data_IF_651598558494
#
_entry.id   IF_651598558494
#
_cell.length_a   1.000
_cell.length_b   1.000
_cell.length_c   1.000
_cell.angle_alpha   90.00
_cell.angle_beta   90.00
_cell.angle_gamma   90.00
#
_symmetry.space_group_name_H-M   'P 1'
#
loop_
_entity.id
_entity.type
_entity.pdbx_description
1 polymer ?
#
# COMPACT_ATOMS: atom_id res chain seq x y z
N UNK A 1 14.44 -2.52 11.90
CA UNK A 1 14.15 -2.09 10.46
C UNK A 1 13.04 -1.01 10.34
N UNK A 2 12.78 -0.90 11.86
CA UNK A 2 12.03 0.98 12.28
C UNK A 2 12.99 1.96 11.64
N UNK A 3 14.19 1.50 12.31
CA UNK A 3 15.16 2.76 12.18
C UNK A 3 15.81 3.38 10.77
N UNK A 4 15.50 2.31 9.62
CA UNK A 4 16.54 2.69 8.03
C UNK A 4 14.72 3.23 7.46
N UNK A 5 13.68 3.69 7.70
CA UNK A 5 12.71 4.47 6.92
C UNK A 5 12.92 5.82 7.56
N UNK A 6 12.92 6.30 8.50
CA UNK A 6 12.55 7.49 9.32
C UNK A 6 11.36 7.20 9.96
N UNK A 7 10.22 6.21 9.91
CA UNK A 7 9.08 6.76 10.07
C UNK A 7 8.86 6.13 11.59
N UNK A 8 8.27 7.23 12.00
CA UNK A 8 8.11 7.26 14.00
C UNK A 8 6.60 7.22 13.98
N UNK A 9 5.60 6.66 13.18
CA UNK A 9 4.29 6.58 13.63
C UNK A 9 3.90 5.38 13.91
N UNK A 10 2.80 5.36 14.40
CA UNK A 10 2.05 4.10 15.42
C UNK A 10 2.16 2.77 14.15
N UNK A 11 2.70 1.76 14.95
CA UNK A 11 1.86 0.75 13.90
C UNK A 11 0.95 0.26 15.11
N UNK A 12 -0.26 -0.17 14.28
CA UNK A 12 -1.15 -1.14 14.91
C UNK A 12 -0.79 -2.71 14.41
N UNK A 13 -0.99 -3.52 15.70
CA UNK A 13 -0.60 -4.55 16.04
C UNK A 13 -2.02 -5.39 15.76
N UNK A 14 -2.44 -5.83 14.67
CA UNK A 14 -3.50 -6.43 14.59
C UNK A 14 -3.73 -7.99 14.63
N UNK A 15 -3.64 -8.57 15.10
CA UNK A 15 -2.99 -10.12 15.22
C UNK A 15 -4.13 -11.34 14.47
N UNK A 16 -5.91 -10.64 14.37
CA UNK A 16 -6.54 -11.65 14.56
C UNK A 16 -7.03 -10.89 12.95
N UNK A 17 -6.70 -10.05 12.34
CA UNK A 17 -6.77 -9.22 10.72
C UNK A 17 -7.98 -8.93 10.45
N UNK A 18 -8.51 -7.86 11.43
CA UNK A 18 -10.67 -7.80 12.16
C UNK A 18 -9.77 -6.29 10.81
N UNK A 19 -8.71 -5.19 11.28
CA UNK A 19 -8.04 -4.59 9.95
C UNK A 19 -8.90 -4.78 8.86
N UNK A 20 -8.51 -5.76 8.10
CA UNK A 20 -8.72 -6.19 6.82
C UNK A 20 -10.10 -6.07 6.44
N UNK A 21 -10.61 -6.72 7.28
CA UNK A 21 -12.56 -6.67 6.86
C UNK A 21 -12.93 -5.32 6.55
N UNK A 22 -12.60 -4.53 7.96
CA UNK A 22 -12.95 -3.02 8.14
C UNK A 22 -12.38 -2.28 6.67
N UNK A 23 -11.07 -2.31 6.08
CA UNK A 23 -10.62 -1.24 5.02
C UNK A 23 -11.10 -1.61 3.89
N UNK A 24 -11.57 -3.32 3.89
CA UNK A 24 -12.50 -3.48 2.76
C UNK A 24 -13.84 -3.30 2.97
N UNK A 25 -14.82 -3.21 3.52
CA UNK A 25 -15.94 -2.92 4.19
C UNK A 25 -15.78 -1.04 3.53
N UNK A 26 -15.29 -0.71 4.34
CA UNK A 26 -15.23 0.99 4.22
C UNK A 26 -14.71 1.34 3.18
N UNK A 27 -13.49 1.24 2.48
CA UNK A 27 -12.96 1.61 1.07
C UNK A 27 -12.77 0.66 0.17
N UNK A 28 -13.21 -0.25 -0.08
CA UNK A 28 -13.32 -0.92 -0.94
C UNK A 28 -11.90 -1.75 -1.30
N UNK A 29 -10.98 -1.77 -0.22
CA UNK A 29 -9.67 -1.95 -0.76
C UNK A 29 -9.63 -3.66 0.23
N UNK A 30 -9.88 -4.51 -1.09
CA UNK A 30 -9.43 -5.86 -0.32
C UNK A 30 -8.12 -5.90 -0.36
N UNK A 31 -7.41 -6.77 1.14
CA UNK A 31 -6.20 -7.04 1.35
C UNK A 31 -6.03 -8.25 1.53
N UNK A 32 -5.38 -9.23 0.60
CA UNK A 32 -5.33 -10.73 0.63
C UNK A 32 -5.03 -11.20 2.11
N UNK A 33 -5.47 -12.49 2.88
CA UNK A 33 -4.58 -13.10 3.66
C UNK A 33 -4.40 -14.27 3.37
N UNK A 34 -2.82 -14.55 3.76
CA UNK A 34 -2.62 -16.04 2.88
C UNK A 34 -1.77 -16.69 4.16
N UNK A 35 -2.31 -18.09 4.16
CA UNK A 35 -1.99 -19.44 4.86
C UNK A 35 -0.52 -18.95 5.00
N UNK A 36 0.53 -18.85 6.23
CA UNK A 36 1.75 -19.25 6.45
C UNK A 36 1.99 -19.74 7.64
N UNK A 37 3.03 -20.91 8.07
CA UNK A 37 3.37 -21.34 9.10
C UNK A 37 4.26 -20.17 9.62
N UNK A 38 3.91 -20.11 11.20
CA UNK A 38 4.38 -19.79 12.23
C UNK A 38 2.96 -18.40 12.35
N UNK A 39 2.16 -18.40 11.67
CA UNK A 39 1.28 -17.21 11.25
C UNK A 39 -0.51 -18.02 11.50
N UNK A 40 -0.75 -17.79 12.79
CA UNK A 40 -1.83 -18.83 13.49
C UNK A 40 -3.33 -18.12 12.37
N UNK A 41 -3.42 -16.85 12.31
CA UNK A 41 -4.55 -16.37 11.58
C UNK A 41 -4.10 -15.94 10.46
N UNK A 42 -2.86 -16.23 9.59
CA UNK A 42 -2.63 -15.96 8.29
C UNK A 42 -1.97 -14.65 8.64
N UNK A 43 -1.22 -14.75 6.95
CA UNK A 43 -0.45 -13.56 6.82
C UNK A 43 -1.00 -12.04 5.52
N UNK A 44 -0.99 -11.60 6.34
CA UNK A 44 -1.91 -9.89 5.45
C UNK A 44 -0.23 -9.88 4.50
N UNK A 45 -1.35 -9.48 3.23
CA UNK A 45 -0.49 -9.31 2.41
C UNK A 45 -0.37 -7.76 1.74
N UNK A 46 0.84 -6.99 1.19
CA UNK A 46 0.95 -6.00 1.33
C UNK A 46 -0.15 -5.19 0.73
N UNK A 47 -0.51 -3.92 1.36
CA UNK A 47 -1.59 -2.74 0.72
C UNK A 47 -0.99 -1.53 0.81
N UNK A 48 -1.37 -0.53 0.26
CA UNK A 48 -1.51 0.68 0.80
C UNK A 48 -2.86 1.51 0.58
N UNK A 49 -3.36 2.44 2.13
CA UNK A 49 -4.10 3.31 1.85
C UNK A 49 -3.76 4.58 2.28
N UNK A 50 -4.38 5.60 1.59
CA UNK A 50 -3.58 6.93 1.77
C UNK A 50 -5.09 7.74 2.07
N UNK A 51 -5.35 8.34 3.04
CA UNK A 51 -6.71 8.83 3.02
C UNK A 51 -6.42 10.62 3.68
N UNK A 52 -7.32 11.76 2.96
CA UNK A 52 -7.00 13.05 3.54
C UNK A 52 -7.49 12.97 4.75
N UNK A 53 -5.74 13.33 5.68
CA UNK A 53 -6.09 13.74 7.18
C UNK A 53 -7.26 15.19 7.43
N UNK A 54 -7.30 15.23 8.92
CA UNK A 54 -7.84 16.16 9.69
C UNK A 54 -8.90 15.67 10.37
N UNK A 55 -8.66 16.61 11.84
CA UNK A 55 -9.82 16.44 12.71
C UNK A 55 -11.23 17.28 12.10
N UNK A 56 -11.90 16.06 11.51
CA UNK A 56 -12.71 16.95 10.60
C UNK A 56 -11.67 17.40 9.23
N UNK A 57 -11.58 16.94 8.13
CA UNK A 57 -11.12 17.04 7.16
C UNK A 57 -11.64 18.73 6.37
N UNK A 58 -10.13 18.91 5.71
CA UNK A 58 -10.58 19.92 4.56
C UNK A 58 -10.27 21.12 4.69
N UNK A 59 -10.16 22.24 4.43
CA UNK A 59 -10.71 23.84 3.57
C UNK A 59 -12.52 23.51 3.38
N UNK A 60 -12.91 22.48 3.38
CA UNK A 60 -14.36 21.72 2.59
C UNK A 60 -14.69 21.07 3.86
N UNK A 61 -14.74 20.79 4.85
CA UNK A 61 -15.29 19.70 6.63
C UNK A 61 -14.88 18.25 6.01
N UNK A 62 -14.02 17.40 4.93
CA UNK A 62 -14.46 16.26 4.88
C UNK A 62 -13.16 15.29 5.00
N UNK A 63 -13.03 14.69 6.08
CA UNK A 63 -12.26 13.86 6.57
C UNK A 63 -12.20 12.45 5.94
N UNK A 64 -11.52 11.51 5.83
CA UNK A 64 -11.32 10.47 5.06
C UNK A 64 -11.92 9.94 3.36
N UNK A 65 -12.01 10.88 3.29
CA UNK A 65 -11.61 11.15 1.67
C UNK A 65 -10.58 9.95 0.91
N UNK A 66 -10.34 8.65 0.37
CA UNK A 66 -9.16 8.33 0.09
C UNK A 66 -8.95 8.74 -1.08
N UNK A 67 -7.35 9.20 -1.23
CA UNK A 67 -6.46 9.63 -1.79
C UNK A 67 -5.93 8.55 -2.46
N UNK A 68 -5.30 7.39 -2.33
CA UNK A 68 -4.88 6.62 -2.68
C UNK A 68 -4.68 5.40 -2.29
N UNK A 69 -5.39 3.81 -3.14
CA UNK A 69 -5.61 2.82 -2.53
C UNK A 69 -4.65 1.63 -3.91
N UNK A 70 -3.93 0.67 -3.10
CA UNK A 70 -3.20 -0.46 -3.94
C UNK A 70 -3.55 -1.37 -2.71
N UNK A 71 -3.13 -2.89 -3.02
CA UNK A 71 -3.68 -3.88 -2.20
C UNK A 71 -2.62 -4.89 -4.14
N UNK A 72 -1.63 -5.33 -3.34
CA UNK A 72 -1.22 -6.59 -3.83
C UNK A 72 -1.73 -7.66 -5.26
N UNK A 73 -2.33 -7.82 -6.18
CA UNK A 73 -3.55 -8.77 -6.70
C UNK A 73 -2.94 -9.78 -6.43
N UNK A 74 -3.86 -10.82 -6.22
CA UNK A 74 -3.34 -12.62 -5.67
C UNK A 74 -2.66 -13.53 -6.82
N UNK A 75 -3.27 -13.25 -8.23
CA UNK A 75 -2.48 -13.95 -8.94
C UNK A 75 -0.47 -13.04 -9.12
N UNK A 76 -0.55 -12.03 -8.89
CA UNK A 76 1.05 -11.84 -9.07
C UNK A 76 1.59 -12.09 -7.41
N UNK A 77 0.92 -12.99 -6.31
CA UNK A 77 1.27 -13.19 -5.79
C UNK A 77 2.73 -14.55 -6.19
N UNK A 78 2.11 -15.26 -7.21
CA UNK A 78 2.80 -16.66 -7.55
C UNK A 78 4.15 -16.43 -7.87
N UNK A 79 4.48 -15.12 -8.78
CA UNK A 79 5.75 -14.90 -9.56
C UNK A 79 6.70 -13.66 -8.57
N UNK A 80 6.63 -13.07 -8.07
CA UNK A 80 7.36 -12.25 -7.50
C UNK A 80 7.21 -11.78 -6.02
N UNK A 81 6.34 -12.01 -5.44
CA UNK A 81 6.10 -11.80 -3.73
C UNK A 81 6.17 -10.56 -3.29
N UNK A 82 6.57 -9.88 -2.41
CA UNK A 82 7.28 -8.44 -2.37
C UNK A 82 7.32 -7.78 -2.81
N UNK A 83 8.10 -8.43 -4.16
CA UNK A 83 8.55 -7.61 -4.98
C UNK A 83 7.48 -6.70 -6.27
N UNK A 84 6.08 -6.58 -5.87
CA UNK A 84 5.51 -6.25 -6.99
C UNK A 84 4.71 -4.61 -6.25
N UNK A 85 5.31 -4.06 -5.20
CA UNK A 85 5.07 -3.04 -4.10
C UNK A 85 5.52 -2.20 -5.13
N UNK A 86 4.57 -1.14 -5.14
CA UNK A 86 4.51 -0.31 -6.21
C UNK A 86 5.84 1.20 -5.48
N UNK A 87 6.57 1.72 -6.86
CA UNK A 87 7.15 2.76 -6.41
C UNK A 87 6.73 3.77 -5.45
N UNK A 88 7.12 4.03 -4.22
CA UNK A 88 6.29 5.14 -3.11
C UNK A 88 6.43 6.54 -3.60
N UNK A 89 7.44 6.73 -4.28
CA UNK A 89 7.21 8.25 -4.72
C UNK A 89 5.93 8.60 -5.91
N UNK A 90 6.01 7.43 -7.12
CA UNK A 90 4.99 7.63 -7.55
C UNK A 90 3.73 7.20 -6.86
N UNK A 91 3.04 6.75 -6.16
CA UNK A 91 2.08 6.49 -5.54
C UNK A 91 2.10 8.47 -4.59
N UNK A 92 2.98 8.76 -4.06
CA UNK A 92 3.07 10.34 -3.43
C UNK A 92 2.54 11.25 -4.45
N UNK A 93 2.90 11.00 -5.73
CA UNK A 93 2.99 11.79 -6.82
C UNK A 93 1.15 11.76 -7.20
N UNK A 94 0.41 10.47 -7.13
CA UNK A 94 -0.90 10.50 -7.39
C UNK A 94 -1.56 11.19 -6.22
N UNK A 95 -1.16 10.92 -5.46
CA UNK A 95 -1.65 11.48 -3.95
C UNK A 95 -2.00 12.97 -4.20
N UNK A 96 -0.57 13.50 -4.39
CA UNK A 96 -0.35 15.06 -4.76
C UNK A 96 -0.95 15.83 -5.86
N UNK A 97 -1.53 14.98 -6.77
CA UNK A 97 -2.15 15.08 -8.28
C UNK A 97 -3.81 15.39 -7.30
N UNK A 98 -4.39 13.82 -6.75
CA UNK A 98 -5.54 13.93 -6.31
C UNK A 98 -5.71 15.57 -5.43
N UNK A 99 -4.78 15.73 -4.21
CA UNK A 99 -5.17 17.07 -3.19
C UNK A 99 -5.30 18.18 -4.07
N UNK A 100 -4.91 18.12 -5.12
CA UNK A 100 -4.51 19.40 -6.49
C UNK A 100 -5.45 19.53 -7.45
N UNK A 101 -6.78 18.57 -7.19
CA UNK A 101 -7.52 18.23 -8.23
C UNK A 101 -7.21 18.28 -9.38
N UNK A 102 -6.10 17.25 -9.79
CA UNK A 102 -5.38 16.67 -11.18
C UNK A 102 -5.93 15.36 -11.55
N UNK A 103 -5.78 14.72 -12.68
CA UNK A 103 -5.79 13.36 -12.52
C UNK A 103 -4.68 12.77 -12.12
N UNK A 104 -5.12 11.52 -12.34
CA UNK A 104 -4.15 10.53 -12.10
C UNK A 104 -2.90 10.92 -12.87
N UNK A 105 -1.57 10.79 -12.64
CA UNK A 105 -0.42 10.65 -12.94
C UNK A 105 0.43 9.78 -13.30
N UNK A 106 0.34 8.74 -12.20
CA UNK A 106 1.21 7.37 -13.07
C UNK A 106 0.03 6.23 -12.97
N UNK A 107 -0.56 5.57 -14.20
CA UNK A 107 -1.56 5.02 -14.93
C UNK A 107 -1.35 3.58 -14.09
N UNK A 108 -0.20 2.89 -13.97
CA UNK A 108 0.79 1.97 -13.22
C UNK A 108 2.14 2.56 -12.80
N UNK A 109 1.84 1.69 -11.76
CA UNK A 109 3.38 1.57 -10.53
C UNK A 109 4.79 0.70 -11.13
N UNK A 110 5.36 1.56 -10.92
CA UNK A 110 6.97 0.57 -10.77
C UNK A 110 7.06 -0.15 -10.02
N UNK A 111 7.27 -1.49 -10.39
CA UNK A 111 7.66 -2.05 -9.17
C UNK A 111 8.85 -2.42 -8.13
N UNK A 112 8.49 -2.46 -7.12
CA UNK A 112 10.50 -2.43 -6.58
C UNK A 112 11.30 -3.58 -6.74
N UNK A 113 10.81 -4.77 -7.26
CA UNK A 113 11.56 -5.53 -7.60
C UNK A 113 12.07 -6.07 -8.69
N UNK A 114 11.71 -5.22 -10.02
CA UNK A 114 12.06 -5.35 -11.45
C UNK A 114 12.75 -4.37 -11.46
N UNK A 115 13.46 -3.47 -10.97
CA UNK A 115 15.10 -2.66 -11.01
C UNK A 115 15.81 -3.58 -10.08
N UNK A 116 15.77 -4.45 -9.25
CA UNK A 116 17.06 -5.26 -8.83
C UNK A 116 16.99 -6.73 -9.69
N UNK A 117 16.23 -6.90 -10.18
CA UNK A 117 16.21 -8.29 -11.22
C UNK A 117 16.86 -8.02 -12.49
N UNK A 118 16.56 -6.66 -13.15
CA UNK A 118 17.03 -6.10 -14.03
C UNK A 118 18.99 -5.83 -14.10
N UNK A 119 19.07 -5.44 -13.07
CA UNK A 119 20.74 -4.95 -12.79
C UNK A 119 21.40 -6.13 -12.56
N UNK A 120 20.77 -7.61 -11.84
CA UNK A 120 21.86 -8.53 -11.46
C UNK A 120 21.57 -9.46 -12.54
N UNK A 121 21.38 -9.05 -13.96
CA UNK A 121 21.24 -10.05 -14.86
C UNK A 121 22.43 -9.40 -16.20
N UNK A 122 22.43 -7.93 -16.01
CA UNK A 122 23.69 -7.34 -17.06
C UNK A 122 24.73 -7.10 -16.14
N UNK A 123 25.17 -7.57 -14.87
CA UNK A 123 26.54 -7.36 -14.09
C UNK A 123 26.60 -9.02 -13.45
N UNK A 124 25.84 -9.89 -13.60
CA UNK A 124 26.10 -11.36 -12.97
C UNK A 124 26.42 -12.36 -14.43
#
# INVERSE_FOLDING_TARGET
>A
MRKLTGYSGDAIVDTENTLVELVKERYDLEIAVSERKGYENGMAQPGILVLRGGKGGDVTGQGGVVLEKWAIVPSAMNIGGASDRPDLEQVWDNVRAKIEGKGVVHKSYKTTGLLGMLWGKIFG
#
